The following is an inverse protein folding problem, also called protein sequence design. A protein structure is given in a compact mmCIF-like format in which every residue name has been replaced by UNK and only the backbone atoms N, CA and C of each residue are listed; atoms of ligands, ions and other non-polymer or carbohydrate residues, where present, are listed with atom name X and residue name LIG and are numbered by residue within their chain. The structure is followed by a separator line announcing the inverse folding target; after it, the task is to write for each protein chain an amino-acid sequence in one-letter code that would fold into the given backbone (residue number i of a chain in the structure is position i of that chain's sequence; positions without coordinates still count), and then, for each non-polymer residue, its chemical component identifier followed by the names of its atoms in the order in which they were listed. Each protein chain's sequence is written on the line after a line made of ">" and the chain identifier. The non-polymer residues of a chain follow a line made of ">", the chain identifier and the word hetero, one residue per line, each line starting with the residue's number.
data_IF_049833991520
#
_entry.id   IF_049833991520
#
_cell.length_a   1.000
_cell.length_b   1.000
_cell.length_c   1.000
_cell.angle_alpha   90.00
_cell.angle_beta   90.00
_cell.angle_gamma   90.00
#
_symmetry.space_group_name_H-M   'P 1'
#
loop_
_entity.id
_entity.type
_entity.pdbx_description
1 polymer ?
#
# COMPACT_ATOMS: atom_id res chain seq x y z
N UNK A 1 -36.70 -45.14 48.31
CA UNK A 1 -35.39 -45.83 48.55
C UNK A 1 -35.74 -47.00 47.19
N UNK A 2 -34.44 -46.61 46.16
CA UNK A 2 -33.65 -45.68 45.71
C UNK A 2 -33.63 -45.74 43.83
N UNK A 3 -33.77 -44.93 43.28
CA UNK A 3 -32.86 -44.36 42.29
C UNK A 3 -31.45 -44.92 41.84
N UNK A 4 -31.83 -45.35 40.61
CA UNK A 4 -30.49 -45.60 39.99
C UNK A 4 -30.87 -46.42 38.99
N UNK A 5 -30.88 -46.13 37.56
CA UNK A 5 -30.65 -46.16 35.81
C UNK A 5 -31.68 -46.06 35.01
N UNK A 6 -31.32 -44.35 35.17
CA UNK A 6 -31.35 -43.89 33.71
C UNK A 6 -30.31 -42.95 33.35
N UNK A 7 -29.30 -43.10 33.09
CA UNK A 7 -28.22 -42.83 33.10
C UNK A 7 -27.46 -43.68 31.11
N UNK A 8 -28.55 -44.07 30.75
CA UNK A 8 -27.97 -44.84 28.96
C UNK A 8 -28.56 -44.75 28.13
N UNK A 9 -28.59 -42.97 27.87
CA UNK A 9 -28.45 -42.17 26.91
C UNK A 9 -28.30 -40.92 26.70
N UNK A 10 -28.18 -40.34 26.09
CA UNK A 10 -27.13 -38.77 25.75
C UNK A 10 -25.54 -39.20 25.87
N UNK A 11 -25.06 -40.20 25.36
CA UNK A 11 -23.28 -40.25 24.63
C UNK A 11 -23.17 -39.93 23.34
N UNK A 12 -23.68 -38.48 23.11
CA UNK A 12 -23.03 -37.89 21.66
C UNK A 12 -23.45 -36.29 21.60
N UNK A 13 -22.53 -35.44 20.90
CA UNK A 13 -23.14 -34.02 21.32
C UNK A 13 -22.34 -33.64 21.94
N UNK A 14 -21.19 -34.00 22.29
CA UNK A 14 -19.97 -32.60 22.76
C UNK A 14 -18.72 -32.51 21.85
N UNK A 15 -19.09 -32.78 20.69
CA UNK A 15 -18.03 -32.53 19.95
C UNK A 15 -18.43 -30.75 19.43
N UNK A 16 -17.84 -29.79 19.45
CA UNK A 16 -18.05 -28.08 19.14
C UNK A 16 -18.33 -27.44 19.62
N UNK A 17 -16.89 -27.03 20.93
CA UNK A 17 -17.16 -26.09 21.49
C UNK A 17 -15.65 -25.61 21.46
N UNK A 18 -14.62 -26.07 20.35
CA UNK A 18 -13.45 -26.08 20.35
C UNK A 18 -13.76 -24.90 19.06
N UNK A 19 -14.68 -23.62 18.81
CA UNK A 19 -14.41 -22.98 17.92
C UNK A 19 -14.79 -21.25 18.18
N UNK A 20 -13.68 -20.96 19.42
CA UNK A 20 -13.32 -19.78 19.69
C UNK A 20 -11.79 -19.57 19.55
N UNK A 21 -11.35 -18.80 18.33
CA UNK A 21 -10.39 -18.84 17.98
C UNK A 21 -10.49 -17.61 16.58
N UNK A 22 -11.17 -17.24 16.44
CA UNK A 22 -10.54 -15.85 15.53
C UNK A 22 -10.41 -14.93 16.58
N UNK A 23 -8.72 -15.35 16.76
CA UNK A 23 -8.15 -14.12 16.55
C UNK A 23 -8.25 -13.11 15.88
N UNK A 24 -8.97 -12.42 15.47
CA UNK A 24 -8.78 -11.03 14.64
C UNK A 24 -8.04 -9.82 15.52
N UNK A 25 -6.54 -10.46 15.64
CA UNK A 25 -5.61 -9.69 15.98
C UNK A 25 -6.05 -8.40 15.18
N UNK A 26 -5.87 -7.37 16.29
CA UNK A 26 -5.91 -6.14 15.36
C UNK A 26 -5.23 -5.46 14.39
N UNK A 27 -5.44 -5.06 13.50
CA UNK A 27 -4.75 -5.30 11.93
C UNK A 27 -3.65 -4.34 12.38
N UNK A 28 -2.97 -4.85 11.68
CA UNK A 28 -1.34 -4.39 11.98
C UNK A 28 -1.27 -3.07 11.13
N UNK A 29 -0.21 -2.05 11.17
CA UNK A 29 0.00 -1.10 10.79
C UNK A 29 -0.29 -1.19 9.34
N UNK A 30 0.45 -2.19 8.77
CA UNK A 30 0.77 -2.09 7.41
C UNK A 30 -0.31 -2.76 6.75
N UNK A 31 -1.29 -3.13 7.14
CA UNK A 31 -2.73 -3.67 6.77
C UNK A 31 -3.76 -2.32 6.93
N UNK A 32 -4.05 -1.89 8.10
CA UNK A 32 -4.32 -0.83 8.35
C UNK A 32 -3.77 0.39 6.76
N UNK A 33 -3.26 0.59 6.38
CA UNK A 33 -2.11 1.68 5.62
C UNK A 33 -2.31 1.12 4.17
N UNK A 34 -2.74 -0.60 3.69
CA UNK A 34 -2.60 -0.86 2.68
C UNK A 34 -3.99 -0.98 2.68
N UNK A 35 -5.01 -0.99 3.15
CA UNK A 35 -6.62 -0.62 2.88
C UNK A 35 -6.75 0.87 2.62
N UNK A 36 -5.91 1.44 2.73
CA UNK A 36 -5.87 2.86 2.27
C UNK A 36 -5.12 3.31 1.17
N UNK A 37 -4.23 2.61 0.55
CA UNK A 37 -2.96 2.50 -0.30
C UNK A 37 -3.93 1.89 -1.51
N UNK A 38 -4.18 0.95 -1.59
CA UNK A 38 -5.11 0.02 -2.34
C UNK A 38 -6.02 0.73 -3.30
N UNK A 39 -6.29 0.66 -4.53
CA UNK A 39 -6.77 0.94 -5.36
C UNK A 39 -6.33 2.41 -6.16
N UNK A 40 -6.58 3.11 -7.20
CA UNK A 40 -5.99 3.68 -8.34
C UNK A 40 -6.36 5.16 -7.45
N UNK A 41 -5.11 5.56 -7.74
CA UNK A 41 -4.91 7.32 -7.64
C UNK A 41 -4.80 8.07 -8.72
N UNK A 42 -4.71 9.38 -8.87
CA UNK A 42 -4.08 10.35 -9.88
C UNK A 42 -4.29 11.83 -9.83
N UNK A 43 -3.67 12.55 -10.50
CA UNK A 43 -4.32 13.97 -10.23
C UNK A 43 -5.33 14.55 -10.36
N UNK A 44 -5.98 14.16 -10.58
CA UNK A 44 -6.96 15.07 -10.97
C UNK A 44 -7.51 15.31 -8.96
N UNK A 45 -8.32 16.23 -9.19
CA UNK A 45 -8.67 16.42 -7.89
C UNK A 45 -7.95 17.29 -6.91
N UNK A 46 -6.98 18.16 -7.31
CA UNK A 46 -6.06 18.71 -6.66
C UNK A 46 -4.95 17.82 -6.15
N UNK A 47 -4.38 16.97 -6.94
CA UNK A 47 -3.04 16.24 -7.07
C UNK A 47 -1.96 17.25 -7.42
N UNK A 48 -0.83 16.95 -7.33
CA UNK A 48 0.60 17.64 -7.81
C UNK A 48 1.58 16.96 -7.70
N UNK A 49 2.56 17.40 -8.41
CA UNK A 49 3.64 16.50 -8.75
C UNK A 49 4.42 17.93 -8.63
N UNK A 50 5.62 17.71 -7.68
CA UNK A 50 6.23 19.17 -6.91
C UNK A 50 7.53 18.62 -7.33
N UNK A 51 8.50 19.16 -7.85
CA UNK A 51 10.02 19.12 -8.15
C UNK A 51 10.73 19.60 -6.94
N UNK A 52 11.85 20.15 -6.74
CA UNK A 52 12.36 20.85 -6.19
C UNK A 52 11.90 22.04 -5.45
N UNK A 53 10.56 22.08 -5.19
CA UNK A 53 9.66 23.06 -4.99
C UNK A 53 9.03 24.07 -5.98
N UNK A 54 8.78 23.15 -6.97
CA UNK A 54 8.22 23.65 -8.63
C UNK A 54 7.33 22.64 -9.23
N UNK A 55 6.42 23.29 -9.48
CA UNK A 55 4.98 22.47 -10.04
C UNK A 55 5.02 21.84 -11.39
N UNK A 56 5.53 20.42 -11.38
CA UNK A 56 5.77 19.74 -12.66
C UNK A 56 4.52 19.05 -12.98
N UNK A 57 3.61 19.43 -12.40
CA UNK A 57 1.80 18.37 -12.81
C UNK A 57 1.79 18.42 -14.25
N UNK A 58 1.62 19.82 -14.83
CA UNK A 58 1.24 19.60 -16.30
C UNK A 58 2.24 18.94 -17.29
N UNK A 59 4.05 18.24 -16.68
CA UNK A 59 4.33 17.39 -17.50
C UNK A 59 3.68 15.63 -17.51
N UNK A 60 2.96 15.80 -16.72
CA UNK A 60 2.37 14.27 -16.37
C UNK A 60 0.77 14.36 -16.61
N UNK A 61 0.32 14.85 -17.81
CA UNK A 61 -1.21 14.90 -18.00
C UNK A 61 -1.90 13.29 -18.14
N UNK A 62 -3.04 13.12 -17.68
CA UNK A 62 -3.68 12.04 -16.52
C UNK A 62 -2.95 11.04 -15.88
N UNK A 63 -2.08 11.59 -15.31
CA UNK A 63 -1.31 10.38 -14.44
C UNK A 63 -2.07 9.68 -13.68
N UNK A 64 -1.56 7.93 -13.41
CA UNK A 64 -2.20 7.44 -12.82
C UNK A 64 -1.62 6.74 -12.16
N UNK A 65 -1.97 5.93 -10.63
CA UNK A 65 -0.99 4.81 -9.77
C UNK A 65 -1.50 4.17 -9.14
N UNK A 66 -1.52 2.81 -9.44
CA UNK A 66 -2.31 1.74 -8.53
C UNK A 66 -2.01 1.03 -7.77
N UNK A 67 -2.35 0.44 -6.93
CA UNK A 67 -1.71 -0.57 -5.90
C UNK A 67 -2.57 -1.50 -5.73
N UNK A 68 -2.19 -2.66 -5.87
CA UNK A 68 -2.47 -4.07 -5.78
C UNK A 68 -1.83 -4.84 -4.30
N UNK A 69 -2.17 -5.88 -3.85
CA UNK A 69 -1.00 -6.71 -2.61
C UNK A 69 0.30 -6.97 -3.85
N UNK A 70 0.88 -6.78 -3.04
CA UNK A 70 2.73 -7.15 -3.97
C UNK A 70 3.02 -6.11 -4.97
N UNK A 71 1.52 -5.47 -5.65
CA UNK A 71 1.96 -4.95 -7.17
C UNK A 71 1.66 -3.66 -7.41
N UNK A 72 2.04 -2.92 -8.62
CA UNK A 72 1.74 -1.20 -8.64
C UNK A 72 1.66 -1.59 -10.60
N UNK A 73 0.86 -0.20 -10.63
CA UNK A 73 0.57 0.07 -12.14
C UNK A 73 0.47 1.83 -11.73
N UNK A 74 1.42 2.13 -13.45
CA UNK A 74 1.24 3.73 -13.49
C UNK A 74 0.87 3.95 -15.11
N UNK A 75 0.71 4.56 -15.18
CA UNK A 75 -0.24 5.77 -16.45
C UNK A 75 0.42 7.04 -16.17
N UNK A 76 1.18 7.32 -17.44
CA UNK A 76 1.24 8.62 -18.33
C UNK A 76 2.65 9.08 -16.91
N UNK A 77 3.28 7.84 -16.55
CA UNK A 77 4.22 8.56 -15.59
C UNK A 77 5.63 8.76 -16.65
N UNK A 78 5.74 9.17 -17.44
CA UNK A 78 6.83 9.43 -18.13
C UNK A 78 7.86 8.36 -18.20
N UNK A 79 9.18 8.66 -17.54
CA UNK A 79 10.04 8.45 -17.23
C UNK A 79 10.86 8.80 -15.68
N UNK A 80 9.02 8.40 -14.51
CA UNK A 80 9.36 8.59 -13.52
C UNK A 80 9.32 7.44 -13.27
N UNK A 81 8.29 6.49 -12.97
CA UNK A 81 8.08 4.71 -12.93
C UNK A 81 8.23 3.83 -13.64
N UNK A 82 8.04 2.83 -13.68
CA UNK A 82 7.97 1.68 -14.31
C UNK A 82 6.62 1.27 -14.60
N UNK A 83 6.17 1.15 -15.76
CA UNK A 83 4.61 0.86 -16.46
C UNK A 83 3.72 0.26 -15.28
N UNK A 84 4.77 -0.84 -15.04
CA UNK A 84 3.94 -1.94 -13.61
C UNK A 84 5.42 -2.44 -12.92
N UNK A 85 5.22 -2.56 -11.88
CA UNK A 85 6.07 -3.00 -11.17
C UNK A 85 5.48 -3.97 -9.91
N UNK A 86 6.74 -4.20 -8.28
CA UNK A 86 6.35 -5.19 -6.87
C UNK A 86 6.89 -3.78 -6.16
N UNK A 87 5.71 -4.25 -4.86
CA UNK A 87 6.45 -3.04 -3.99
C UNK A 87 6.22 -3.91 -2.62
N UNK A 88 7.03 -3.52 -1.88
CA UNK A 88 6.93 -3.88 -0.66
C UNK A 88 6.72 -2.91 0.62
N UNK A 89 6.69 -3.12 1.40
CA UNK A 89 6.49 -1.98 3.44
C UNK A 89 8.41 -2.30 3.74
N UNK A 90 8.73 -1.00 3.51
CA UNK A 90 10.24 -1.04 3.79
C UNK A 90 10.63 -0.77 5.46
N UNK A 91 9.12 -0.33 5.98
CA UNK A 91 9.68 0.08 7.89
C UNK A 91 7.63 -1.03 8.31
N UNK A 92 7.89 -1.34 9.35
CA UNK A 92 6.74 -2.09 10.59
C UNK A 92 5.76 -0.90 10.70
N UNK A 93 5.99 0.33 10.42
CA UNK A 93 5.14 1.42 10.63
C UNK A 93 3.84 1.64 9.42
N UNK A 94 4.40 1.21 7.96
CA UNK A 94 4.35 1.44 7.06
C UNK A 94 4.19 2.68 6.61
N UNK A 95 5.14 3.64 6.69
CA UNK A 95 5.79 5.06 6.44
C UNK A 95 6.38 4.80 5.12
N UNK A 96 6.53 3.86 4.99
CA UNK A 96 7.45 3.91 3.73
C UNK A 96 7.60 2.60 2.51
N UNK A 97 7.56 2.48 1.01
CA UNK A 97 7.67 1.62 0.62
C UNK A 97 8.73 1.71 -0.45
N UNK A 98 8.79 0.19 -0.49
CA UNK A 98 9.80 -0.12 -1.59
C UNK A 98 9.67 -0.30 -3.17
N UNK A 99 9.54 0.23 -4.35
CA UNK A 99 8.70 -0.08 -5.91
C UNK A 99 10.79 -1.05 -6.28
N UNK A 100 10.11 -2.20 -6.79
CA UNK A 100 10.74 -2.92 -7.44
C UNK A 100 12.41 -3.19 -6.47
N UNK A 101 12.47 -3.05 -5.07
CA UNK A 101 13.57 -3.52 -4.46
C UNK A 101 14.80 -2.18 -5.13
N UNK A 102 14.32 -1.15 -4.95
CA UNK A 102 14.76 -0.06 -5.58
C UNK A 102 14.68 1.45 -5.60
N UNK A 103 13.33 1.85 -5.40
CA UNK A 103 13.30 2.83 -5.15
C UNK A 103 12.38 3.23 -3.59
N UNK A 104 12.59 3.39 -2.64
CA UNK A 104 11.87 3.73 -1.24
C UNK A 104 11.35 5.10 -1.19
N UNK A 105 9.98 5.21 -1.31
CA UNK A 105 9.24 6.19 -1.64
C UNK A 105 8.67 6.48 0.28
N UNK A 106 8.53 7.73 0.98
CA UNK A 106 8.37 8.13 2.47
C UNK A 106 6.65 8.87 1.64
N UNK A 107 5.90 7.78 2.80
CA UNK A 107 4.67 8.28 2.72
C UNK A 107 4.78 9.22 3.68
N UNK A 108 3.97 10.86 3.31
CA UNK A 108 3.68 11.80 4.13
C UNK A 108 2.73 12.16 4.63
N UNK A 109 1.69 11.74 3.84
CA UNK A 109 0.36 11.88 4.02
C UNK A 109 -0.31 10.56 3.31
N UNK A 110 -1.47 9.74 4.27
CA UNK A 110 -2.26 8.70 3.58
C UNK A 110 -3.72 8.53 4.24
N UNK A 111 -5.05 8.99 3.78
CA UNK A 111 -6.05 8.53 3.71
C UNK A 111 -6.53 8.20 3.04
N UNK A 112 -8.13 7.94 2.79
CA UNK A 112 -9.03 7.24 2.05
C UNK A 112 -8.93 7.96 0.46
N UNK A 113 -8.85 9.18 0.19
CA UNK A 113 -8.58 9.78 -0.62
C UNK A 113 -7.56 10.80 -0.99
N UNK A 114 -6.39 10.93 -0.03
CA UNK A 114 -5.32 11.37 -0.17
C UNK A 114 -4.39 10.94 0.03
N UNK A 115 -3.11 10.74 -0.80
CA UNK A 115 -2.11 9.79 -0.44
C UNK A 115 -0.70 11.08 -1.43
N UNK A 116 -0.01 11.13 -0.17
CA UNK A 116 0.67 12.23 -0.72
C UNK A 116 2.09 11.29 -0.37
N UNK A 117 3.68 11.23 -0.66
CA UNK A 117 4.45 10.85 -0.86
C UNK A 117 5.65 11.52 -1.64
N UNK A 118 7.28 11.44 -1.03
CA UNK A 118 8.08 11.42 -1.32
C UNK A 118 9.30 11.06 -2.08
N UNK A 119 10.32 11.40 -3.04
CA UNK A 119 11.67 10.60 -3.00
C UNK A 119 12.81 11.53 -3.43
N UNK A 120 13.57 11.07 -3.40
CA UNK A 120 14.78 11.72 -4.24
C UNK A 120 15.49 11.15 -5.36
N UNK A 121 15.34 11.58 -6.61
CA UNK A 121 15.50 11.00 -7.28
C UNK A 121 16.60 11.39 -8.26
N UNK A 122 17.69 10.75 -8.77
CA UNK A 122 19.39 11.24 -8.72
C UNK A 122 19.58 10.30 -10.50
N UNK A 123 18.93 11.62 -11.33
CA UNK A 123 18.82 10.66 -12.79
C UNK A 123 20.29 10.35 -13.22
N UNK A 124 21.14 9.90 -12.94
CA UNK A 124 22.33 9.12 -13.35
C UNK A 124 22.89 8.71 -12.77
N UNK A 125 22.91 7.01 -12.22
CA UNK A 125 24.02 6.43 -11.47
C UNK A 125 23.44 5.80 -10.12
N UNK A 126 22.73 5.26 -9.75
CA UNK A 126 22.91 3.84 -8.83
C UNK A 126 22.24 2.90 -8.58
N UNK A 127 20.92 2.97 -9.00
CA UNK A 127 19.92 2.04 -9.60
C UNK A 127 20.09 1.04 -11.19
N UNK A 128 21.06 0.44 -11.29
CA UNK A 128 21.26 0.20 -12.80
C UNK A 128 19.81 -0.56 -13.72
N UNK A 129 19.06 0.25 -14.24
CA UNK A 129 18.33 0.04 -15.20
C UNK A 129 16.88 0.97 -15.30
N UNK A 130 16.93 1.81 -14.45
CA UNK A 130 15.40 2.39 -14.48
C UNK A 130 15.46 3.78 -14.25
N UNK A 131 15.00 4.37 -15.79
CA UNK A 131 14.22 5.58 -16.06
C UNK A 131 14.81 6.76 -16.40
N UNK A 132 14.68 7.19 -17.01
CA UNK A 132 15.75 8.72 -17.47
C UNK A 132 14.78 10.04 -16.70
N UNK A 133 14.19 9.97 -15.97
CA UNK A 133 13.60 11.16 -15.19
C UNK A 133 14.46 12.44 -15.10
N UNK A 134 13.89 13.26 -14.03
CA UNK A 134 14.26 14.68 -14.12
C UNK A 134 15.05 14.47 -12.85
N UNK A 135 16.35 14.72 -12.24
CA UNK A 135 16.82 15.00 -11.23
C UNK A 135 16.63 16.11 -10.41
N UNK A 136 16.00 15.33 -9.21
CA UNK A 136 15.28 16.52 -8.07
C UNK A 136 14.84 15.72 -6.68
N UNK A 137 14.14 16.08 -5.71
CA UNK A 137 13.30 15.78 -4.82
C UNK A 137 11.27 16.07 -5.02
N UNK A 138 11.43 14.94 -5.41
CA UNK A 138 9.98 14.55 -5.76
C UNK A 138 8.81 14.87 -4.46
N UNK A 139 7.92 15.45 -4.21
CA UNK A 139 6.94 15.68 -3.75
C UNK A 139 5.50 15.50 -4.18
N UNK A 140 4.97 14.07 -4.18
CA UNK A 140 3.62 13.78 -5.40
C UNK A 140 2.36 13.80 -4.25
N UNK A 141 1.46 14.23 -5.07
CA UNK A 141 0.10 13.94 -4.17
C UNK A 141 -0.85 13.64 -5.21
N UNK A 142 -1.86 12.73 -4.87
CA UNK A 142 -2.28 12.08 -5.67
C UNK A 142 -3.98 11.89 -4.51
N UNK A 143 -4.88 12.06 -5.97
CA UNK A 143 -6.45 11.80 -5.10
C UNK A 143 -7.05 10.47 -5.50
N UNK A 144 -7.76 9.94 -5.05
CA UNK A 144 -8.85 8.75 -5.31
C UNK A 144 -10.44 9.16 -5.62
#
# INVERSE_FOLDING_TARGET
>A
MKIAKRYLLLLFISCLYLSCGNDDAPPNAQELAFERLAGTWDLANGGSIIIDGEDASLNYPNFGLSFTDGGYNTMNAGELFSASGTWEWANEEAGEITLDRLRTIIINDLTETNFQFSFTFTGSGGEANLIDGISGNYVITVKK
#
